data_IF_756549256606
#
_entry.id   IF_756549256606
#
_cell.length_a   1.000
_cell.length_b   1.000
_cell.length_c   1.000
_cell.angle_alpha   90.00
_cell.angle_beta   90.00
_cell.angle_gamma   90.00
#
_symmetry.space_group_name_H-M   'P 1'
#
loop_
_entity.id
_entity.type
_entity.pdbx_description
1 polymer ?
#
# COMPACT_ATOMS: atom_id res chain seq x y z
N UNK A 1 11.27 -6.30 13.76
CA UNK A 1 10.56 -7.28 13.32
C UNK A 1 9.37 -7.47 13.79
N UNK A 2 9.10 -7.62 15.08
CA UNK A 2 7.81 -7.41 15.54
C UNK A 2 7.03 -6.30 15.20
N UNK A 3 7.42 -4.87 15.49
CA UNK A 3 6.84 -3.79 15.18
C UNK A 3 6.37 -3.78 13.74
N UNK A 4 6.94 -4.31 12.67
CA UNK A 4 6.54 -4.78 11.14
C UNK A 4 5.62 -5.70 10.95
N UNK A 5 5.39 -7.03 12.12
CA UNK A 5 4.27 -8.18 11.99
C UNK A 5 3.04 -7.56 12.68
N UNK A 6 3.05 -6.86 13.72
CA UNK A 6 2.15 -6.02 14.49
C UNK A 6 1.07 -4.98 13.40
N UNK A 7 2.03 -4.41 12.96
CA UNK A 7 1.35 -3.19 11.92
C UNK A 7 0.67 -4.17 10.69
N UNK A 8 1.38 -5.24 10.20
CA UNK A 8 0.74 -6.24 9.26
C UNK A 8 -0.75 -7.04 10.04
N UNK A 9 -0.23 -7.09 11.06
CA UNK A 9 -1.69 -7.60 11.71
C UNK A 9 -3.33 -6.62 11.53
N UNK A 10 -2.91 -5.41 12.25
CA UNK A 10 -3.45 -4.53 12.96
C UNK A 10 -4.01 -3.86 10.83
N UNK A 11 -3.39 -3.90 10.28
CA UNK A 11 -3.59 -3.32 8.94
C UNK A 11 -5.21 -3.81 8.17
N UNK A 12 -6.19 -3.45 7.77
CA UNK A 12 -7.23 -3.51 7.11
C UNK A 12 -6.42 -4.58 5.86
N UNK A 13 -7.12 -5.98 5.66
CA UNK A 13 -7.28 -6.73 4.77
C UNK A 13 -7.84 -6.36 3.57
N UNK A 14 -9.01 -5.83 3.66
CA UNK A 14 -10.07 -5.54 2.51
C UNK A 14 -9.85 -3.97 1.98
N UNK A 15 -8.56 -3.15 2.43
CA UNK A 15 -8.79 -2.56 1.29
C UNK A 15 -8.34 -2.18 0.14
N UNK A 16 -8.25 -1.44 -0.74
CA UNK A 16 -8.40 -1.11 -1.76
C UNK A 16 -6.76 -1.75 -2.41
N UNK A 17 -6.44 -2.99 -3.53
CA UNK A 17 -4.78 -2.93 -3.70
C UNK A 17 -4.73 -2.02 -4.73
N UNK A 18 -2.90 -1.78 -5.03
CA UNK A 18 -2.33 -1.07 -5.99
C UNK A 18 -2.64 -1.72 -7.40
N UNK A 19 -1.65 -0.95 -8.14
CA UNK A 19 -1.20 -2.05 -9.23
C UNK A 19 -0.67 -3.15 -9.29
N UNK A 20 -0.14 -3.95 -8.42
CA UNK A 20 0.12 -4.74 -8.63
C UNK A 20 -1.22 -5.85 -7.89
N UNK A 21 -2.01 -5.53 -7.68
CA UNK A 21 -3.52 -6.38 -7.14
C UNK A 21 -3.25 -6.67 -5.96
N UNK A 22 -1.94 -6.73 -4.93
CA UNK A 22 -1.77 -7.09 -3.56
C UNK A 22 -2.65 -6.23 -2.74
N UNK A 23 -3.21 -6.88 -1.84
CA UNK A 23 -3.89 -6.30 -0.81
C UNK A 23 -3.56 -7.11 0.65
N UNK A 24 -3.32 -6.22 1.91
CA UNK A 24 -3.19 -6.62 3.42
C UNK A 24 -3.37 -8.14 3.55
N UNK A 25 -4.56 -8.75 3.22
CA UNK A 25 -5.07 -9.82 2.97
C UNK A 25 -4.14 -10.92 2.75
N UNK A 26 -3.68 -10.25 1.44
CA UNK A 26 -2.74 -11.45 0.75
C UNK A 26 -1.33 -11.25 1.40
N UNK A 27 -1.11 -9.79 2.05
CA UNK A 27 0.08 -9.85 3.01
C UNK A 27 0.19 -11.26 4.64
N UNK A 28 -0.82 -11.06 4.96
CA UNK A 28 -1.49 -11.85 6.41
C UNK A 28 -1.34 -13.13 5.86
N UNK A 29 -2.03 -13.45 5.10
CA UNK A 29 -1.83 -15.29 4.27
C UNK A 29 -0.80 -15.88 4.60
N UNK A 30 0.23 -14.90 3.56
CA UNK A 30 1.46 -15.25 2.97
C UNK A 30 2.47 -14.79 4.24
N UNK A 31 2.32 -14.45 5.57
CA UNK A 31 3.41 -14.27 6.12
C UNK A 31 3.97 -14.44 6.44
N UNK A 32 4.17 -15.88 6.57
CA UNK A 32 5.63 -16.56 6.82
C UNK A 32 6.93 -17.04 6.09
N UNK A 33 5.96 -16.88 4.38
CA UNK A 33 6.57 -17.01 3.38
C UNK A 33 7.23 -15.54 3.55
N UNK A 34 6.57 -14.17 3.29
CA UNK A 34 7.04 -13.04 2.35
C UNK A 34 7.55 -12.51 3.78
N UNK A 35 8.14 -12.93 5.02
CA UNK A 35 8.35 -12.01 6.49
C UNK A 35 9.82 -11.35 5.69
N UNK A 36 11.00 -12.50 5.26
CA UNK A 36 11.86 -12.24 5.22
C UNK A 36 12.30 -11.11 3.73
N UNK A 37 11.64 -11.58 2.85
CA UNK A 37 11.62 -10.73 1.89
C UNK A 37 11.23 -9.06 2.35
N UNK A 38 10.59 -8.97 3.33
CA UNK A 38 9.99 -7.97 3.77
C UNK A 38 10.68 -7.21 4.61
N UNK A 39 11.47 -8.06 5.63
CA UNK A 39 12.95 -7.24 6.18
C UNK A 39 13.70 -6.75 5.19
N UNK A 40 14.14 -7.90 4.11
CA UNK A 40 15.14 -7.20 3.55
C UNK A 40 14.91 -5.70 2.89
N UNK A 41 13.59 -5.23 2.63
CA UNK A 41 13.28 -4.44 1.79
C UNK A 41 13.23 -3.36 3.02
N UNK A 42 12.66 -3.42 4.13
CA UNK A 42 12.93 -2.49 5.14
C UNK A 42 14.20 -1.93 5.51
N UNK A 43 15.40 -2.60 5.70
CA UNK A 43 16.59 -2.63 5.20
C UNK A 43 17.23 -2.43 4.79
N UNK A 44 16.92 -2.48 3.25
CA UNK A 44 17.22 -1.91 1.45
C UNK A 44 16.80 -0.69 1.83
N UNK A 45 15.66 0.02 2.48
CA UNK A 45 14.99 1.30 2.48
C UNK A 45 15.76 2.57 3.68
N UNK A 46 16.34 1.76 5.10
CA UNK A 46 16.83 2.44 5.54
C UNK A 46 17.96 2.62 5.66
N UNK A 47 18.86 1.79 4.77
CA UNK A 47 20.38 2.20 4.39
C UNK A 47 20.90 3.04 2.55
N UNK A 48 19.35 2.87 1.99
CA UNK A 48 19.81 3.46 0.45
C UNK A 48 18.69 4.52 0.55
N UNK A 49 17.86 4.61 1.18
CA UNK A 49 16.85 6.28 1.32
C UNK A 49 15.74 5.68 -0.26
N UNK A 50 15.59 4.64 -0.52
CA UNK A 50 15.26 4.04 -1.79
C UNK A 50 14.09 2.99 -2.06
N UNK A 51 13.79 3.38 -2.98
CA UNK A 51 12.58 2.38 -3.08
C UNK A 51 12.43 1.72 -4.37
N UNK A 52 12.34 0.37 -5.11
CA UNK A 52 11.91 0.07 -6.37
C UNK A 52 10.84 1.10 -6.89
N UNK A 53 11.47 1.77 -7.94
CA UNK A 53 10.02 2.35 -9.00
C UNK A 53 9.32 1.52 -9.01
N UNK A 54 8.74 0.24 -8.55
CA UNK A 54 7.79 -0.39 -9.12
C UNK A 54 6.59 -0.34 -7.86
N UNK A 55 6.93 -0.18 -6.56
CA UNK A 55 6.73 0.30 -4.92
C UNK A 55 6.10 1.25 -5.28
N UNK A 56 6.49 1.93 -5.90
CA UNK A 56 6.03 4.01 -6.43
C UNK A 56 4.63 3.87 -7.00
N UNK A 57 4.00 2.80 -7.92
CA UNK A 57 3.86 2.95 -8.40
C UNK A 57 1.92 3.26 -7.90
N UNK A 58 1.13 4.15 -9.04
CA UNK A 58 -0.29 3.94 -8.35
C UNK A 58 -1.06 4.17 -9.01
N UNK A 59 -2.90 3.65 -9.03
CA UNK A 59 -3.70 4.41 -9.62
C UNK A 59 -4.27 5.92 -9.29
N UNK A 60 -4.87 6.31 -9.78
CA UNK A 60 -5.81 7.63 -9.36
C UNK A 60 -7.24 7.40 -9.50
N UNK A 61 -7.50 7.69 -8.46
CA UNK A 61 -9.40 7.20 -8.43
C UNK A 61 -9.66 8.39 -8.18
N UNK A 62 -11.05 9.18 -8.99
CA UNK A 62 -11.91 9.98 -8.95
C UNK A 62 -13.17 9.67 -7.56
N UNK A 63 -13.23 10.04 -6.89
CA UNK A 63 -13.94 9.79 -6.04
C UNK A 63 -15.43 11.25 -6.38
N UNK A 64 -16.82 11.02 -6.30
CA UNK A 64 -17.67 12.31 -6.31
C UNK A 64 -17.69 12.90 -5.32
N UNK A 65 -17.56 13.72 -4.82
CA UNK A 65 -18.25 14.72 -3.64
C UNK A 65 -19.49 14.80 -3.80
N UNK A 66 -20.27 14.91 -4.71
CA UNK A 66 -21.80 15.11 -5.10
C UNK A 66 -22.17 14.00 -5.94
N UNK A 67 -24.08 13.27 -5.95
CA UNK A 67 -24.37 13.25 -6.54
C UNK A 67 -24.40 13.28 -8.21
N UNK A 68 -23.90 13.92 -8.72
CA UNK A 68 -23.85 14.07 -10.16
C UNK A 68 -22.93 15.00 -10.76
N UNK A 69 -21.14 14.65 -10.47
CA UNK A 69 -20.77 15.56 -10.30
C UNK A 69 -20.32 16.06 -11.78
N UNK A 70 -20.00 17.06 -12.33
CA UNK A 70 -20.11 17.67 -13.71
C UNK A 70 -19.15 18.57 -14.25
N UNK A 71 -18.33 18.52 -13.36
CA UNK A 71 -16.88 19.28 -13.35
C UNK A 71 -15.67 18.69 -12.45
N UNK A 72 -14.66 18.37 -13.02
CA UNK A 72 -12.86 17.74 -12.02
C UNK A 72 -12.96 18.73 -10.93
N UNK A 73 -13.06 19.74 -10.26
CA UNK A 73 -13.42 20.31 -8.60
C UNK A 73 -14.27 19.19 -8.22
N UNK A 74 -15.88 19.09 -8.38
CA UNK A 74 -16.25 18.11 -7.75
C UNK A 74 -16.05 16.41 -7.42
N UNK A 75 -14.89 16.05 -7.76
CA UNK A 75 -14.25 14.65 -7.54
C UNK A 75 -13.02 15.09 -6.18
N UNK A 76 -13.16 14.06 -5.70
CA UNK A 76 -11.93 14.18 -5.31
C UNK A 76 -10.79 12.74 -5.51
N UNK A 77 -9.64 13.14 -6.25
CA UNK A 77 -8.62 12.38 -6.30
C UNK A 77 -7.91 11.68 -5.15
N UNK A 78 -7.81 10.11 -5.25
CA UNK A 78 -7.59 9.60 -4.10
C UNK A 78 -6.37 8.00 -4.75
N UNK A 79 -4.98 8.72 -4.25
CA UNK A 79 -3.93 7.45 -4.74
C UNK A 79 -4.36 6.13 -4.13
N UNK A 80 -4.55 4.92 -5.03
CA UNK A 80 -4.58 3.91 -4.46
C UNK A 80 -2.97 3.45 -4.99
N UNK A 81 -2.45 3.03 -3.53
CA UNK A 81 -0.92 2.49 -3.57
C UNK A 81 -0.67 1.53 -3.31
N UNK A 82 0.26 0.32 -3.58
CA UNK A 82 0.46 -1.21 -3.35
C UNK A 82 0.38 -0.85 -1.68
N UNK A 83 0.02 -2.43 -1.06
CA UNK A 83 0.14 -2.91 0.27
C UNK A 83 1.48 -2.46 0.82
N UNK A 84 3.22 -2.51 0.21
CA UNK A 84 4.07 -2.65 0.48
C UNK A 84 4.51 -1.24 0.86
N UNK A 85 4.40 -0.25 -0.25
CA UNK A 85 4.40 1.18 0.22
C UNK A 85 3.42 1.70 1.26
N UNK A 86 2.15 1.20 1.53
CA UNK A 86 1.67 1.51 2.79
C UNK A 86 2.52 0.81 3.53
N UNK A 87 2.85 0.04 4.02
CA UNK A 87 3.43 -0.86 4.94
C UNK A 87 5.05 -0.08 5.38
N UNK A 88 5.24 0.53 4.57
CA UNK A 88 7.26 1.39 4.63
C UNK A 88 6.65 2.69 5.45
N UNK A 89 4.81 3.01 5.11
CA UNK A 89 5.03 4.57 5.37
C UNK A 89 4.38 4.89 6.67
N UNK A 90 3.81 3.70 7.40
CA UNK A 90 3.77 3.50 8.67
C UNK A 90 4.39 3.81 9.32
#
# INVERSE_FOLDING_TARGET
MEEIEDVVKESDGNKIPGPDGFNFAFVKKFWEMLKGEIRVMFDQFHGNSSLPKSFMSYFVTLIPKVSSPASLSEFRPISLLGCLYKLIAK
#
